data_IF_201885141410
#
_entry.id   IF_201885141410
#
_cell.length_a   1.000
_cell.length_b   1.000
_cell.length_c   1.000
_cell.angle_alpha   90.00
_cell.angle_beta   90.00
_cell.angle_gamma   90.00
#
_symmetry.space_group_name_H-M   'P 1'
#
loop_
_entity.id
_entity.type
_entity.pdbx_description
1 polymer ?
#
# COMPACT_ATOMS: atom_id res chain seq x y z
N UNK A 1 -10.09 17.90 20.65
CA UNK A 1 -9.50 18.20 18.92
C UNK A 1 -8.85 17.03 18.24
N UNK A 2 -8.89 16.06 17.92
CA UNK A 2 -8.06 15.10 17.20
C UNK A 2 -7.17 15.82 16.32
N UNK A 3 -5.95 16.19 16.53
CA UNK A 3 -5.12 16.52 15.40
C UNK A 3 -5.34 15.11 14.04
N UNK A 4 -5.47 16.06 12.78
CA UNK A 4 -5.98 15.07 11.91
C UNK A 4 -4.64 14.11 11.65
N UNK A 5 -4.51 12.93 11.65
CA UNK A 5 -3.53 12.05 11.56
C UNK A 5 -3.67 11.85 9.82
N UNK A 6 -2.77 12.39 8.75
CA UNK A 6 -3.36 11.35 7.53
C UNK A 6 -2.15 10.67 6.99
N UNK A 7 -2.78 9.66 6.41
CA UNK A 7 -1.92 8.57 6.81
C UNK A 7 -1.30 8.54 5.12
N UNK A 8 0.01 8.78 5.31
CA UNK A 8 0.38 8.73 3.54
C UNK A 8 0.95 7.61 2.80
N UNK A 9 0.17 7.35 1.24
CA UNK A 9 0.37 6.16 0.69
C UNK A 9 0.76 6.35 -0.53
N UNK A 10 1.33 5.21 -0.55
CA UNK A 10 2.06 5.42 -2.00
C UNK A 10 1.35 3.86 -2.92
N UNK A 11 1.81 4.27 -4.29
CA UNK A 11 2.08 2.23 -4.87
C UNK A 11 3.29 2.46 -5.32
N UNK A 12 3.90 1.45 -5.16
CA UNK A 12 5.01 0.37 -5.61
C UNK A 12 4.70 -0.84 -6.77
N UNK A 13 6.09 -0.72 -7.48
CA UNK A 13 6.16 -2.31 -8.38
C UNK A 13 7.05 -2.85 -7.97
N UNK A 14 7.38 -4.11 -8.16
CA UNK A 14 8.60 -4.66 -8.08
C UNK A 14 8.06 -5.85 -9.20
N UNK A 15 10.16 -5.67 -10.09
CA UNK A 15 10.11 -6.62 -11.17
C UNK A 15 11.06 -7.53 -10.43
N UNK A 16 10.09 -9.04 -10.20
CA UNK A 16 10.33 -10.19 -9.37
C UNK A 16 11.41 -10.69 -9.94
N UNK A 17 11.98 -10.88 -11.09
CA UNK A 17 12.87 -11.19 -11.76
C UNK A 17 14.37 -10.83 -11.60
N UNK A 18 13.97 -9.46 -11.69
CA UNK A 18 15.68 -8.78 -11.58
C UNK A 18 15.64 -8.43 -9.94
N UNK A 19 14.64 -8.56 -9.11
CA UNK A 19 15.01 -8.38 -7.38
C UNK A 19 15.25 -9.69 -7.23
N UNK A 20 14.82 -10.72 -7.71
CA UNK A 20 15.55 -12.51 -7.46
C UNK A 20 16.92 -12.45 -7.96
N UNK A 21 17.53 -11.83 -9.35
CA UNK A 21 18.83 -11.82 -9.56
C UNK A 21 19.80 -10.69 -9.10
N UNK A 22 18.95 -10.04 -8.21
CA UNK A 22 19.98 -9.30 -7.36
C UNK A 22 20.34 -9.47 -6.14
N UNK A 23 19.38 -10.60 -5.77
CA UNK A 23 19.16 -11.21 -4.24
C UNK A 23 20.06 -12.39 -4.54
N UNK A 24 20.53 -12.57 -5.52
CA UNK A 24 21.36 -14.20 -5.57
C UNK A 24 22.39 -13.66 -6.00
N UNK A 25 23.36 -12.43 -6.25
CA UNK A 25 24.00 -11.95 -7.02
C UNK A 25 25.20 -11.41 -5.06
N UNK A 26 23.96 -10.99 -4.63
CA UNK A 26 24.41 -10.49 -3.19
C UNK A 26 24.58 -11.87 -2.01
N UNK A 27 24.02 -12.66 -2.09
CA UNK A 27 24.08 -13.74 -1.53
C UNK A 27 25.30 -14.33 -1.76
N UNK A 28 26.27 -14.10 -2.97
CA UNK A 28 27.40 -14.55 -3.44
C UNK A 28 28.61 -13.74 -3.33
N UNK A 29 28.44 -12.47 -2.88
CA UNK A 29 29.46 -11.30 -2.65
C UNK A 29 28.81 -10.68 -0.92
N UNK A 30 28.21 -10.30 -0.63
CA UNK A 30 28.09 -9.99 0.60
C UNK A 30 28.23 -8.13 0.30
N UNK A 31 28.34 -7.68 -0.47
CA UNK A 31 28.26 -6.27 -1.30
C UNK A 31 26.74 -5.37 -0.89
N UNK A 32 26.75 -4.76 0.41
CA UNK A 32 25.68 -4.73 0.87
C UNK A 32 25.05 -2.91 0.13
N UNK A 33 26.13 -2.40 -0.84
CA UNK A 33 26.11 -0.90 -1.16
C UNK A 33 25.83 -0.96 -2.38
N UNK A 34 26.63 -2.61 -3.15
CA UNK A 34 25.55 -3.12 -4.67
C UNK A 34 24.28 -3.19 -4.58
N UNK A 35 24.18 -4.02 -3.75
CA UNK A 35 22.78 -4.72 -3.78
C UNK A 35 21.75 -3.23 -3.21
N UNK A 36 22.02 -2.31 -2.28
CA UNK A 36 20.78 -1.91 -1.98
C UNK A 36 20.52 -0.84 -3.24
N UNK A 37 22.21 -0.23 -4.18
CA UNK A 37 21.80 0.10 -5.64
C UNK A 37 21.15 -0.65 -6.51
N UNK A 38 21.66 -1.63 -6.62
CA UNK A 38 20.84 -2.54 -7.47
C UNK A 38 19.26 -2.67 -7.26
N UNK A 39 19.29 -3.50 -6.00
CA UNK A 39 17.73 -3.55 -5.60
C UNK A 39 16.62 -2.48 -6.08
N UNK A 40 17.28 -1.17 -5.41
CA UNK A 40 16.04 -0.13 -5.94
C UNK A 40 15.70 0.23 -7.29
N UNK A 41 16.77 -0.12 -8.42
CA UNK A 41 16.29 -0.31 -9.96
C UNK A 41 15.42 -0.99 -10.06
N UNK A 42 15.00 -2.51 -8.91
CA UNK A 42 14.02 -3.08 -9.76
C UNK A 42 12.91 -2.65 -9.16
N UNK A 43 12.84 -1.80 -8.45
CA UNK A 43 11.37 -0.83 -8.24
C UNK A 43 10.89 0.47 -8.30
N UNK A 44 9.73 0.56 -8.70
CA UNK A 44 9.51 1.69 -9.41
C UNK A 44 8.28 2.22 -8.23
N UNK A 45 8.74 3.56 -7.67
CA UNK A 45 7.70 4.20 -6.50
C UNK A 45 6.91 5.11 -7.52
N UNK A 46 5.47 4.69 -7.32
CA UNK A 46 4.89 5.85 -7.53
C UNK A 46 4.68 7.69 -6.46
N UNK A 47 4.36 8.70 -6.39
CA UNK A 47 4.16 9.67 -5.99
C UNK A 47 3.39 9.75 -4.90
N UNK A 48 3.63 9.56 -3.71
CA UNK A 48 3.25 9.63 -2.40
C UNK A 48 1.53 10.53 -2.45
N UNK A 49 0.40 9.93 -1.83
CA UNK A 49 -0.87 11.08 -1.59
C UNK A 49 -1.20 10.44 -0.24
N UNK A 50 -1.59 11.76 0.19
CA UNK A 50 -2.56 11.97 1.29
C UNK A 50 -4.18 11.45 1.68
N UNK A 51 -4.09 10.38 2.22
CA UNK A 51 -5.60 9.97 2.44
C UNK A 51 -6.21 10.44 3.20
N UNK A 52 -7.21 11.04 3.53
CA UNK A 52 -8.33 12.23 4.64
C UNK A 52 -9.14 11.04 5.31
N UNK A 53 -8.69 10.72 6.66
CA UNK A 53 -8.84 10.31 7.30
C UNK A 53 -10.43 10.83 8.33
N UNK A 54 -11.69 10.26 7.77
CA UNK A 54 -12.85 10.36 8.04
C UNK A 54 -13.62 9.54 7.70
N UNK A 55 -15.50 9.54 8.74
CA UNK A 55 -15.89 8.65 8.51
C UNK A 55 -16.87 8.12 7.01
N UNK A 56 -16.62 6.75 6.47
CA UNK A 56 -16.76 6.72 4.92
C UNK A 56 -15.86 7.26 4.07
N UNK A 57 -14.77 7.61 4.37
CA UNK A 57 -14.27 8.39 3.00
C UNK A 57 -13.17 7.26 2.08
N UNK A 58 -13.93 7.43 1.06
CA UNK A 58 -13.08 6.60 -0.13
C UNK A 58 -12.06 7.52 -0.52
N UNK A 59 -11.26 7.34 -0.51
CA UNK A 59 -9.65 7.67 -1.56
C UNK A 59 -9.51 7.13 -2.67
N UNK A 60 -9.56 7.37 -3.81
CA UNK A 60 -9.01 6.39 -4.74
C UNK A 60 -7.88 7.26 -5.58
N UNK A 61 -6.65 6.43 -6.18
CA UNK A 61 -5.83 7.32 -6.99
C UNK A 61 -5.85 6.24 -8.38
N UNK A 62 -5.09 6.63 -9.07
CA UNK A 62 -5.15 6.00 -10.45
C UNK A 62 -3.45 6.42 -10.83
N UNK A 63 -2.88 5.25 -11.44
CA UNK A 63 -1.04 5.50 -11.74
C UNK A 63 -1.22 4.44 -13.17
N UNK A 64 -0.50 4.74 -14.36
CA UNK A 64 -0.22 4.03 -15.07
C UNK A 64 1.07 3.03 -15.28
N UNK A 65 0.60 1.42 -15.41
CA UNK A 65 1.95 0.54 -15.22
C UNK A 65 2.64 1.03 -16.29
N UNK A 66 3.91 0.82 -15.62
CA UNK A 66 4.81 1.48 -17.10
C UNK A 66 5.41 1.05 -18.14
N UNK A 67 5.48 0.87 -18.95
CA UNK A 67 5.26 0.54 -20.47
C UNK A 67 4.23 -0.38 -20.88
N UNK A 68 3.14 -0.14 -20.30
CA UNK A 68 2.02 -1.14 -20.64
C UNK A 68 0.84 -0.06 -20.78
N UNK A 69 -0.57 -0.61 -20.79
CA UNK A 69 -1.89 0.32 -21.63
C UNK A 69 -2.35 0.22 -20.11
N UNK A 70 -1.95 -0.92 -18.91
CA UNK A 70 -2.40 -1.61 -17.52
C UNK A 70 -2.58 0.31 -16.80
N UNK A 71 -3.85 -0.01 -15.70
CA UNK A 71 -4.08 1.25 -15.10
C UNK A 71 -3.76 0.61 -13.52
N UNK A 72 -2.81 0.96 -12.94
CA UNK A 72 -3.44 0.48 -11.16
C UNK A 72 -4.30 1.42 -10.53
N UNK A 73 -5.41 0.77 -9.85
CA UNK A 73 -6.34 1.57 -9.53
C UNK A 73 -5.71 1.39 -8.17
N UNK A 74 -5.35 2.30 -6.77
CA UNK A 74 -5.30 2.37 -5.22
C UNK A 74 -6.47 2.90 -4.89
N UNK A 75 -7.43 1.99 -3.68
CA UNK A 75 -8.13 2.41 -3.21
C UNK A 75 -7.92 2.14 -1.56
N UNK A 76 -8.41 3.74 -0.72
CA UNK A 76 -8.32 3.17 0.84
C UNK A 76 -9.14 3.72 1.71
N UNK A 77 -10.41 3.06 2.04
CA UNK A 77 -11.51 3.64 2.86
C UNK A 77 -11.50 3.50 4.13
N UNK A 78 -11.55 4.19 5.22
CA UNK A 78 -11.83 4.78 6.88
C UNK A 78 -13.24 4.02 6.79
N UNK A 79 -13.33 3.00 8.01
CA UNK A 79 -14.15 2.95 8.54
C UNK A 79 -14.11 3.09 9.98
N UNK A 80 -15.20 3.84 10.47
CA UNK A 80 -15.45 3.83 12.26
C UNK A 80 -15.26 2.75 12.67
N UNK A 81 -14.97 2.15 12.97
CA UNK A 81 -15.00 0.80 14.27
C UNK A 81 -15.84 0.69 15.30
N UNK A 82 -17.39 0.96 15.27
CA UNK A 82 -17.74 0.12 16.43
C UNK A 82 -17.86 -1.12 16.59
N UNK A 83 -16.56 -2.07 15.47
CA UNK A 83 -17.06 -3.03 15.16
C UNK A 83 -15.95 -4.19 15.92
N UNK A 84 -14.97 -3.90 16.94
CA UNK A 84 -14.28 -4.39 17.60
C UNK A 84 -14.76 -4.51 18.80
N UNK A 85 -14.94 -5.91 19.12
CA UNK A 85 -16.10 -6.26 20.49
C UNK A 85 -14.77 -6.14 21.43
N UNK A 86 -15.66 -5.72 22.46
CA UNK A 86 -15.09 -5.43 23.89
C UNK A 86 -14.18 -4.23 24.29
N UNK A 87 -14.28 -3.36 25.30
CA UNK A 87 -13.85 -2.21 25.94
C UNK A 87 -13.08 -3.03 26.89
N UNK A 88 -11.95 -3.20 26.86
CA UNK A 88 -11.28 -3.29 28.18
C UNK A 88 -10.65 -2.29 28.66
N UNK A 89 -11.59 -2.36 29.82
CA UNK A 89 -11.95 -1.01 30.86
C UNK A 89 -10.62 -0.34 30.83
N UNK A 90 -10.90 0.63 30.56
CA UNK A 90 -8.98 1.91 30.81
C UNK A 90 -8.23 2.39 29.89
N UNK A 91 -8.82 1.72 28.71
CA UNK A 91 -8.07 2.42 27.34
C UNK A 91 -8.79 3.08 26.69
N UNK A 92 -8.01 4.54 26.49
CA UNK A 92 -8.93 4.95 25.23
C UNK A 92 -8.16 4.48 23.60
N UNK A 93 -9.05 3.76 23.25
CA UNK A 93 -8.35 3.43 22.30
C UNK A 93 -9.14 3.66 20.88
N UNK A 94 -8.02 4.49 20.19
CA UNK A 94 -8.51 5.05 18.43
C UNK A 94 -8.44 3.35 17.92
N UNK A 95 -9.43 3.13 18.51
CA UNK A 95 -10.17 1.73 16.87
C UNK A 95 -10.69 2.26 16.01
N UNK A 96 -9.62 2.42 14.86
CA UNK A 96 -9.67 2.81 13.43
C UNK A 96 -9.80 1.88 12.77
N UNK A 97 -9.78 1.70 11.58
CA UNK A 97 -10.20 0.64 10.51
C UNK A 97 -9.88 1.32 9.40
N UNK A 98 -9.23 0.73 8.31
CA UNK A 98 -9.03 0.85 6.99
C UNK A 98 -9.21 -0.42 6.08
N UNK A 99 -9.94 -0.43 4.98
CA UNK A 99 -9.92 -1.12 4.06
C UNK A 99 -9.06 -0.38 2.99
N UNK A 100 -7.98 -1.21 2.64
CA UNK A 100 -6.94 -1.13 1.37
C UNK A 100 -6.93 -1.71 0.17
N UNK A 101 -7.33 -1.40 -0.78
CA UNK A 101 -6.85 -2.31 -2.26
C UNK A 101 -6.33 -1.56 -3.31
N UNK A 102 -5.86 -2.80 -3.69
CA UNK A 102 -5.02 -2.35 -5.47
C UNK A 102 -5.14 -3.53 -6.45
N UNK A 103 -5.43 -2.77 -7.46
CA UNK A 103 -5.96 -3.80 -8.38
C UNK A 103 -5.33 -2.98 -9.95
N UNK A 104 -4.98 -3.80 -11.21
CA UNK A 104 -4.70 -3.74 -12.30
C UNK A 104 -5.09 -4.45 -13.55
N UNK A 105 -5.86 -3.21 -14.03
CA UNK A 105 -6.77 -3.55 -15.16
C UNK A 105 -6.23 -2.93 -15.97
N UNK A 106 -7.18 -2.89 -17.52
CA UNK A 106 -7.20 -2.41 -18.77
C UNK A 106 -7.59 -0.85 -19.11
N UNK A 107 -8.61 -1.12 -17.78
CA UNK A 107 -9.18 0.70 -17.72
C UNK A 107 -9.21 1.41 -16.12
N UNK A 108 -9.67 2.41 -16.02
CA UNK A 108 -10.16 2.42 -14.70
C UNK A 108 -10.71 2.41 -14.23
N UNK A 109 -10.56 1.59 -13.02
CA UNK A 109 -11.87 0.90 -11.97
C UNK A 109 -12.46 2.30 -11.11
N UNK A 110 -13.78 2.59 -11.04
CA UNK A 110 -13.88 3.69 -9.74
C UNK A 110 -13.53 3.06 -8.70
N UNK A 111 -13.20 1.79 -7.83
CA UNK A 111 -12.43 1.64 -6.73
C UNK A 111 -11.91 0.08 -6.69
N UNK A 112 -10.59 0.07 -6.61
CA UNK A 112 -10.27 -1.61 -6.33
C UNK A 112 -11.05 -2.21 -4.90
N UNK A 113 -11.80 -1.59 -4.39
CA UNK A 113 -12.68 -1.88 -3.09
C UNK A 113 -13.88 -2.68 -3.61
N UNK A 114 -14.70 -1.94 -4.97
CA UNK A 114 -15.98 -2.08 -5.68
C UNK A 114 -16.08 -3.83 -5.45
N UNK A 115 -18.05 -3.61 -5.65
CA UNK A 115 -17.97 -5.35 -6.34
C UNK A 115 -17.62 -6.08 -7.88
N UNK A 116 -17.82 -4.89 -8.33
CA UNK A 116 -17.45 -4.82 -9.98
C UNK A 116 -15.80 -5.04 -10.37
N UNK A 117 -15.16 -4.70 -9.41
CA UNK A 117 -13.55 -4.77 -9.53
C UNK A 117 -13.35 -6.53 -9.52
N UNK A 118 -12.74 -6.97 -10.37
CA UNK A 118 -12.20 -8.48 -10.20
C UNK A 118 -10.73 -8.69 -9.99
N UNK A 119 -10.38 -9.65 -9.28
CA UNK A 119 -9.32 -10.04 -9.41
C UNK A 119 -8.32 -8.94 -7.92
N UNK A 120 -8.50 -7.63 -7.17
CA UNK A 120 -8.26 -6.85 -6.29
C UNK A 120 -7.54 -7.79 -5.20
N UNK A 121 -6.52 -6.80 -4.66
CA UNK A 121 -6.14 -7.57 -3.51
C UNK A 121 -6.18 -6.40 -2.82
N UNK A 122 -6.51 -6.89 -1.62
CA UNK A 122 -7.76 -6.13 -1.06
C UNK A 122 -7.05 -7.00 0.54
N UNK A 123 -6.96 -6.01 1.29
CA UNK A 123 -6.65 -5.49 3.71
C UNK A 123 -7.05 -5.34 3.87
N UNK A 124 -7.37 -5.11 5.16
CA UNK A 124 -8.72 -4.94 5.92
C UNK A 124 -7.74 -4.77 7.30
N UNK A 125 -7.88 -3.62 7.93
CA UNK A 125 -7.12 -3.90 9.48
C UNK A 125 -7.56 -2.95 10.06
N UNK A 126 -8.10 -3.83 11.42
CA UNK A 126 -8.15 -2.51 12.32
C UNK A 126 -6.65 -1.88 13.15
N UNK A 127 -6.56 -0.92 13.02
CA UNK A 127 -5.06 -0.38 13.71
C UNK A 127 -5.33 0.54 15.04
N UNK A 128 -3.83 0.80 15.41
CA UNK A 128 -3.73 1.40 16.75
C UNK A 128 -3.20 1.97 16.35
N UNK A 129 -2.16 3.07 17.86
CA UNK A 129 -1.42 4.27 17.37
C UNK A 129 0.29 3.46 17.10
N UNK A 130 0.30 2.05 17.22
CA UNK A 130 1.46 1.59 17.09
C UNK A 130 1.81 0.63 15.76
N UNK A 131 0.49 0.90 14.95
CA UNK A 131 0.55 0.34 13.98
C UNK A 131 1.17 1.40 12.94
N UNK A 132 2.53 0.57 12.30
CA UNK A 132 3.16 1.77 11.37
C UNK A 132 2.66 1.78 9.67
N UNK A 133 2.97 0.68 9.08
CA UNK A 133 2.67 0.34 8.05
C UNK A 133 1.57 -0.91 7.60
N UNK A 134 0.26 -0.09 6.88
CA UNK A 134 -0.48 -1.44 6.40
C UNK A 134 0.03 -1.29 4.33
N UNK A 135 -0.29 -2.48 3.85
CA UNK A 135 0.10 -3.03 2.63
C UNK A 135 -0.92 -4.20 1.89
N UNK A 136 -1.07 -3.63 0.94
CA UNK A 136 -2.20 -4.78 0.24
C UNK A 136 -1.07 -5.21 -1.49
N UNK A 137 -0.88 -6.09 -1.55
CA UNK A 137 0.22 -6.89 -2.52
C UNK A 137 -0.14 -7.73 -3.39
N UNK A 138 -0.35 -7.28 -4.80
CA UNK A 138 -0.63 -8.23 -5.82
C UNK A 138 0.17 -8.31 -6.47
N UNK A 139 0.26 -10.35 -6.66
CA UNK A 139 1.14 -10.67 -7.96
C UNK A 139 0.53 -10.77 -9.36
N UNK A 140 1.31 -10.14 -10.31
CA UNK A 140 0.70 -10.04 -11.35
C UNK A 140 1.61 -10.18 -12.71
N UNK A 141 0.89 -11.04 -14.24
CA UNK A 141 2.11 -11.40 -15.19
C UNK A 141 1.46 -10.18 -16.03
N UNK A 142 2.36 -9.46 -16.59
CA UNK A 142 2.47 -8.12 -17.59
C UNK A 142 3.54 -8.79 -18.82
N UNK A 143 3.39 -8.87 -19.96
CA UNK A 143 3.84 -9.39 -21.09
C UNK A 143 4.82 -10.28 -20.66
N UNK A 144 4.09 -11.89 -20.61
CA UNK A 144 5.57 -12.59 -19.78
C UNK A 144 6.17 -12.51 -18.44
N UNK A 145 6.24 -11.28 -18.07
CA UNK A 145 7.32 -11.29 -16.44
C UNK A 145 6.11 -10.94 -15.88
N UNK A 146 6.65 -11.46 -14.43
CA UNK A 146 6.30 -11.20 -12.93
C UNK A 146 6.46 -9.93 -12.63
N UNK A 147 5.36 -9.17 -11.99
CA UNK A 147 5.68 -8.37 -10.95
C UNK A 147 4.53 -8.00 -9.85
N UNK A 148 4.82 -7.34 -8.68
CA UNK A 148 4.72 -7.51 -7.54
C UNK A 148 4.04 -6.10 -7.32
N UNK A 149 2.83 -5.87 -7.11
CA UNK A 149 2.27 -4.60 -7.13
C UNK A 149 1.74 -4.54 -5.16
N UNK A 150 2.19 -3.27 -4.55
CA UNK A 150 1.70 -2.83 -3.60
C UNK A 150 1.21 -1.51 -3.44
N UNK A 151 0.28 -1.68 -2.63
CA UNK A 151 -0.37 -0.13 -2.21
C UNK A 151 0.54 -0.47 -0.40
N UNK A 152 1.01 0.70 -0.36
CA UNK A 152 1.97 0.78 1.64
C UNK A 152 0.92 2.29 1.73
N UNK A 153 0.71 2.12 2.73
CA UNK A 153 0.13 3.14 3.47
C UNK A 153 1.31 2.92 5.34
N UNK A 154 2.09 4.77 5.61
CA UNK A 154 2.45 5.14 6.50
C UNK A 154 1.46 5.57 7.62
N UNK A 155 0.82 5.15 8.82
CA UNK A 155 0.23 5.19 9.71
C UNK A 155 0.88 6.52 11.02
N UNK A 156 1.86 6.64 10.49
CA UNK A 156 2.79 7.14 11.47
C UNK A 156 3.36 8.93 10.91
N UNK A 157 3.32 8.91 9.72
CA UNK A 157 3.27 10.00 8.86
C UNK A 157 4.20 10.81 9.58
N UNK A 158 2.89 11.75 9.98
CA UNK A 158 2.92 13.21 10.80
C UNK A 158 3.56 12.60 12.15
N UNK A 159 4.06 11.78 13.48
CA UNK A 159 4.49 11.18 14.08
C UNK A 159 6.29 12.09 13.95
N UNK A 160 6.90 10.88 12.97
CA UNK A 160 7.92 11.32 12.61
C UNK A 160 8.16 12.70 11.79
N UNK A 161 7.45 13.58 11.56
CA UNK A 161 7.73 14.68 11.16
C UNK A 161 8.12 15.57 12.69
N UNK A 162 8.17 15.57 13.50
CA UNK A 162 7.45 16.34 14.75
C UNK A 162 9.53 15.53 15.41
N UNK A 163 9.60 14.52 15.45
CA UNK A 163 10.97 14.52 15.82
C UNK A 163 12.26 15.39 15.23
#
# INVERSE_FOLDING_TARGET
MSKDVDDRCHVYIVNIEKAAKVQEIFDKTGDYEAYEKALSSTVTVFPEFITKIGEEELTTKHFIFPNSRLIITASIFYTDESLASHPLQNFTVNDQSMIIGVVVTNKKEKSALSTDTQNASITEVTYDEYTNIVRAKQFIKVRGRKFLIGLQCDCMAKRKEQD
#
